data_IF_486450970524
#
_entry.id   IF_486450970524
#
_cell.length_a   1.000
_cell.length_b   1.000
_cell.length_c   1.000
_cell.angle_alpha   90.00
_cell.angle_beta   90.00
_cell.angle_gamma   90.00
#
_symmetry.space_group_name_H-M   'P 1'
#
loop_
_entity.id
_entity.type
_entity.pdbx_description
1 polymer ?
#
# COMPACT_ATOMS: atom_id res chain seq x y z
N UNK A 1 -18.45 -5.31 11.71
CA UNK A 1 -16.84 -4.71 11.56
C UNK A 1 -17.02 -3.26 10.75
N UNK A 2 -16.35 -2.16 11.44
CA UNK A 2 -16.16 -1.29 10.83
C UNK A 2 -15.29 -0.70 10.00
N UNK A 3 -14.63 0.27 8.94
CA UNK A 3 -13.53 0.30 8.38
C UNK A 3 -12.48 0.31 8.69
N UNK A 4 -12.49 1.01 9.82
CA UNK A 4 -11.44 1.35 10.97
C UNK A 4 -10.84 -0.06 12.16
N UNK A 5 -11.70 -0.43 11.63
CA UNK A 5 -11.54 -1.83 12.50
C UNK A 5 -11.02 -2.96 11.46
N UNK A 6 -11.47 -3.20 10.70
CA UNK A 6 -11.42 -3.18 9.27
C UNK A 6 -9.41 -3.67 9.11
N UNK A 7 -9.42 -2.22 8.78
CA UNK A 7 -7.62 -1.82 8.52
C UNK A 7 -6.85 -1.99 9.80
N UNK A 8 -7.50 -1.79 10.84
CA UNK A 8 -6.61 -2.47 12.07
C UNK A 8 -6.39 -3.72 12.27
N UNK A 9 -6.94 -4.41 11.85
CA UNK A 9 -7.07 -5.94 12.23
C UNK A 9 -6.17 -6.33 10.78
N UNK A 10 -6.43 -5.89 9.39
CA UNK A 10 -5.38 -6.24 8.87
C UNK A 10 -3.78 -5.75 8.75
N UNK A 11 -3.43 -5.14 9.05
CA UNK A 11 -2.59 -4.25 9.52
C UNK A 11 -1.74 -4.78 10.54
N UNK A 12 -2.59 -5.25 11.79
CA UNK A 12 -2.33 -6.41 12.92
C UNK A 12 -1.94 -7.25 12.56
N UNK A 13 -2.49 -7.76 11.49
CA UNK A 13 -1.40 -9.15 10.31
C UNK A 13 -0.66 -8.89 9.80
N UNK A 14 -0.47 -7.69 9.33
CA UNK A 14 0.56 -7.41 8.04
C UNK A 14 1.89 -7.26 9.17
N UNK A 15 1.71 -6.97 10.53
CA UNK A 15 2.51 -6.65 11.23
C UNK A 15 3.32 -7.61 12.04
N UNK A 16 2.52 -9.07 12.07
CA UNK A 16 2.96 -10.04 12.62
C UNK A 16 3.94 -10.63 10.94
N UNK A 17 3.58 -10.53 10.10
CA UNK A 17 4.61 -11.03 8.94
C UNK A 17 5.82 -10.84 8.78
N UNK A 18 6.97 -11.06 9.37
CA UNK A 18 8.63 -10.91 8.91
C UNK A 18 8.68 -10.26 8.15
N UNK A 19 8.70 -10.90 6.48
CA UNK A 19 8.46 -9.98 5.17
C UNK A 19 7.70 -8.65 5.55
N UNK A 20 6.39 -8.52 5.73
CA UNK A 20 5.29 -7.37 4.81
C UNK A 20 6.26 -6.76 5.94
N UNK A 21 6.12 -6.43 7.21
CA UNK A 21 6.48 -5.91 8.49
C UNK A 21 8.10 -4.97 8.32
N UNK A 22 8.90 -5.87 7.48
CA UNK A 22 10.10 -5.18 7.01
C UNK A 22 10.66 -4.04 5.93
N UNK A 23 8.87 -3.91 5.67
CA UNK A 23 9.32 -2.51 4.64
C UNK A 23 8.85 -1.32 5.14
N UNK A 24 9.63 0.09 5.20
CA UNK A 24 9.56 0.84 5.73
C UNK A 24 9.92 2.32 4.62
N UNK A 25 9.55 3.66 5.33
CA UNK A 25 9.51 4.07 4.11
C UNK A 25 10.90 4.88 4.44
N UNK A 26 11.52 5.50 3.72
CA UNK A 26 13.01 6.50 3.86
C UNK A 26 12.72 7.45 3.92
N UNK A 27 13.84 8.29 4.15
CA UNK A 27 13.89 9.82 4.17
C UNK A 27 13.04 9.81 2.64
N UNK A 28 14.01 9.76 1.64
CA UNK A 28 13.45 10.45 0.42
C UNK A 28 11.93 9.90 0.07
N UNK A 29 11.14 8.73 0.48
CA UNK A 29 10.21 8.45 0.10
C UNK A 29 9.25 9.51 0.96
N UNK A 30 9.34 10.06 2.04
CA UNK A 30 8.78 11.20 2.95
C UNK A 30 9.06 11.99 2.19
N UNK A 31 10.49 12.52 2.13
CA UNK A 31 10.52 14.07 1.48
C UNK A 31 9.75 14.02 -0.21
N UNK A 32 9.35 12.65 -0.76
CA UNK A 32 8.86 13.00 -1.82
C UNK A 32 7.21 12.57 -1.39
N UNK A 33 6.64 12.29 -0.60
CA UNK A 33 5.14 12.60 -0.45
C UNK A 33 5.06 13.71 -0.25
N UNK A 34 5.55 14.76 0.41
CA UNK A 34 5.68 16.08 1.14
C UNK A 34 5.82 16.80 -0.17
N UNK A 35 6.66 16.86 -1.49
CA UNK A 35 7.04 17.31 -2.45
C UNK A 35 5.90 17.56 -3.11
N UNK A 36 4.86 16.05 -2.97
CA UNK A 36 3.98 15.66 -3.94
C UNK A 36 2.44 16.29 -3.72
N UNK A 37 2.47 16.17 -2.45
CA UNK A 37 1.25 15.87 -1.41
C UNK A 37 0.52 14.53 -1.60
N UNK A 38 -0.51 14.30 -0.89
CA UNK A 38 -1.36 13.26 -0.78
C UNK A 38 -1.93 12.61 -1.59
N UNK A 39 -2.81 14.20 -2.30
CA UNK A 39 -3.57 13.69 -3.35
C UNK A 39 -2.93 13.20 -4.59
N UNK A 40 -2.04 13.86 -4.69
CA UNK A 40 -1.30 12.98 -5.84
C UNK A 40 -0.20 11.88 -5.94
N UNK A 41 -0.08 11.83 -4.57
CA UNK A 41 0.66 10.30 -4.43
C UNK A 41 -0.70 9.00 -4.56
N UNK A 42 -1.73 9.99 -4.31
CA UNK A 42 -2.93 8.95 -4.13
C UNK A 42 -3.30 8.74 -5.54
N UNK A 43 -3.33 9.57 -6.91
CA UNK A 43 -3.39 9.27 -7.93
C UNK A 43 -1.76 8.38 -8.83
N UNK A 44 -0.73 8.46 -8.02
CA UNK A 44 0.00 7.50 -8.49
C UNK A 44 -0.90 5.92 -8.16
N UNK A 45 -1.10 5.60 -6.87
CA UNK A 45 -1.19 4.45 -6.37
C UNK A 45 -2.30 3.95 -6.86
N UNK A 46 -3.30 4.73 -7.49
CA UNK A 46 -4.59 4.22 -8.42
C UNK A 46 -3.99 3.82 -9.88
N UNK A 47 -3.28 5.03 -10.25
CA UNK A 47 -2.47 4.17 -11.81
C UNK A 47 -2.00 3.29 -11.74
N UNK A 48 -1.05 3.24 -10.68
CA UNK A 48 -0.25 1.61 -10.60
C UNK A 48 -1.04 0.73 -10.33
N UNK A 49 -2.12 0.76 -9.54
CA UNK A 49 -2.69 -0.38 -8.90
C UNK A 49 -3.78 -0.90 -10.98
N UNK A 50 -4.62 0.48 -11.59
CA UNK A 50 -4.83 -0.46 -12.31
C UNK A 50 -4.32 -0.35 -14.04
N UNK A 51 -2.59 -0.30 -13.88
CA UNK A 51 -1.53 -1.06 -14.88
C UNK A 51 -1.17 -1.93 -14.84
N UNK A 52 -0.86 -2.41 -13.23
CA UNK A 52 -0.46 -3.37 -12.73
C UNK A 52 -0.88 -4.49 -12.42
N UNK A 53 -2.20 -4.59 -11.37
CA UNK A 53 -2.49 -5.45 -11.08
C UNK A 53 -3.99 -5.29 -11.42
N UNK A 54 -4.64 -4.87 -11.78
CA UNK A 54 -5.83 -4.75 -12.28
C UNK A 54 -6.29 -5.98 -13.56
N UNK A 55 -5.80 -6.09 -14.36
CA UNK A 55 -5.68 -6.98 -15.38
C UNK A 55 -6.12 -8.50 -15.00
N UNK A 56 -7.00 -9.42 -15.60
CA UNK A 56 -7.13 -10.41 -15.13
C UNK A 56 -6.19 -11.64 -15.26
N UNK A 57 -5.42 -10.93 -16.23
CA UNK A 57 -4.13 -12.10 -16.59
C UNK A 57 -3.08 -11.25 -16.43
N UNK A 58 -1.99 -11.62 -15.73
CA UNK A 58 -0.82 -10.43 -15.73
C UNK A 58 0.14 -11.74 -15.91
N UNK A 59 1.20 -11.50 -16.78
CA UNK A 59 2.41 -11.79 -17.10
C UNK A 59 3.37 -12.09 -15.80
N UNK A 60 3.88 -13.65 -15.39
CA UNK A 60 5.14 -12.86 -14.08
C UNK A 60 4.58 -12.38 -13.17
N UNK A 61 3.12 -13.20 -12.77
CA UNK A 61 2.55 -12.58 -11.33
C UNK A 61 3.77 -12.31 -10.52
N UNK A 62 3.85 -11.51 -9.42
CA UNK A 62 4.75 -11.48 -9.03
C UNK A 62 5.68 -10.33 -9.09
N UNK A 63 5.80 -10.23 -9.99
CA UNK A 63 7.26 -9.74 -10.36
C UNK A 63 7.16 -7.85 -11.02
N UNK A 64 5.49 -7.81 -10.75
CA UNK A 64 5.05 -5.90 -11.12
C UNK A 64 5.69 -4.90 -10.80
N UNK A 65 5.76 -5.03 -9.35
CA UNK A 65 5.97 -3.95 -8.23
C UNK A 65 7.09 -4.04 -7.67
N UNK A 66 8.27 -2.82 -7.99
CA UNK A 66 9.62 -2.52 -8.00
C UNK A 66 9.82 -2.82 -6.13
N UNK A 67 11.05 -2.99 -5.29
CA UNK A 67 11.01 -3.01 -3.88
C UNK A 67 11.03 -1.33 -3.61
N UNK A 68 11.49 -0.45 -4.38
CA UNK A 68 11.86 0.62 -3.97
C UNK A 68 11.74 1.60 -5.10
N UNK A 69 12.00 3.14 -4.53
CA UNK A 69 12.02 3.92 -6.00
C UNK A 69 10.58 5.08 -6.02
N UNK A 70 9.84 4.33 -5.28
CA UNK A 70 8.62 5.45 -5.00
C UNK A 70 7.44 4.69 -3.61
N UNK A 71 7.19 5.53 -2.94
CA UNK A 71 6.62 4.96 -1.57
C UNK A 71 5.45 4.57 -1.58
N UNK A 72 4.69 4.17 -3.09
CA UNK A 72 3.73 3.67 -3.13
C UNK A 72 3.96 2.09 -3.55
N UNK A 73 5.49 1.78 -4.03
CA UNK A 73 5.83 0.53 -4.16
C UNK A 73 6.09 0.01 -2.99
N UNK A 74 6.38 0.59 -1.84
CA UNK A 74 7.03 0.17 -0.78
C UNK A 74 5.95 -0.09 0.20
N UNK A 75 4.59 0.84 -0.10
CA UNK A 75 3.35 0.54 0.49
C UNK A 75 2.63 -0.67 0.01
N UNK A 76 3.12 -0.51 -1.17
CA UNK A 76 2.10 -2.31 -1.43
C UNK A 76 3.00 -3.50 -1.14
N UNK A 77 4.34 -3.47 -1.17
CA UNK A 77 5.19 -4.63 -0.32
C UNK A 77 4.27 -4.70 0.91
N UNK A 78 3.92 -3.96 1.28
CA UNK A 78 4.27 -3.61 3.07
C UNK A 78 2.19 -4.15 3.77
N UNK A 79 1.61 -3.71 2.35
CA UNK A 79 0.30 -4.53 2.51
C UNK A 79 -0.07 -5.08 1.80
N UNK A 80 0.66 -6.14 1.32
CA UNK A 80 0.43 -7.26 0.39
C UNK A 80 -0.56 -7.19 -1.03
N UNK A 81 0.29 -5.32 -1.50
CA UNK A 81 -0.80 -5.24 -2.63
C UNK A 81 -0.17 -5.13 -3.76
N UNK A 82 1.31 -5.62 -3.95
CA UNK A 82 1.94 -5.73 -4.99
C UNK A 82 2.03 -6.61 -6.22
N UNK A 83 1.09 -7.86 -5.78
CA UNK A 83 0.89 -9.10 -6.91
C UNK A 83 -0.75 -9.88 -6.64
N UNK A 84 -1.17 -9.78 -7.97
CA UNK A 84 -2.54 -10.81 -7.56
C UNK A 84 -2.37 -11.79 -6.29
N UNK A 85 -1.27 -12.74 -6.62
CA UNK A 85 -1.28 -13.82 -5.92
C UNK A 85 -1.32 -13.53 -4.17
N UNK A 86 -0.22 -12.45 -3.70
CA UNK A 86 -0.65 -11.47 -2.67
C UNK A 86 -1.93 -10.90 -2.32
N UNK A 87 -2.24 -10.20 -3.21
CA UNK A 87 -3.88 -9.39 -2.93
C UNK A 87 -4.85 -10.86 -2.65
N UNK A 88 -5.22 -11.70 -3.60
CA UNK A 88 -5.75 -13.10 -3.56
C UNK A 88 -5.78 -13.36 -1.67
N UNK A 89 -4.51 -13.35 -1.54
CA UNK A 89 -4.37 -14.34 -0.46
C UNK A 89 -4.29 -13.35 0.80
N UNK A 90 -3.85 -11.88 0.83
CA UNK A 90 -4.21 -11.54 1.81
C UNK A 90 -5.60 -10.40 1.89
N UNK A 91 -6.07 -10.07 0.90
CA UNK A 91 -7.37 -9.36 0.70
C UNK A 91 -8.22 -10.04 0.12
N UNK A 92 -8.50 -11.42 -0.34
CA UNK A 92 -9.42 -12.31 -0.51
C UNK A 92 -10.18 -12.13 -1.30
N UNK A 93 -9.40 -11.16 -2.21
CA UNK A 93 -10.04 -10.98 -4.14
C UNK A 93 -9.32 -11.75 -4.72
N UNK A 94 -10.33 -12.06 -5.75
CA UNK A 94 -10.45 -13.21 -6.70
C UNK A 94 -9.47 -12.96 -7.72
N UNK A 95 -8.49 -14.04 -7.67
CA UNK A 95 -7.51 -14.11 -8.94
C UNK A 95 -8.31 -14.36 -10.16
N UNK A 96 -7.67 -14.85 -11.94
CA UNK A 96 -7.80 -14.58 -13.05
C UNK A 96 -9.14 -13.87 -13.34
N UNK A 97 -9.41 -12.75 -12.67
CA UNK A 97 -10.56 -11.98 -12.99
C UNK A 97 -10.68 -10.53 -13.17
N UNK A 98 -10.80 -9.76 -13.80
CA UNK A 98 -10.21 -8.32 -13.43
C UNK A 98 -10.68 -7.57 -12.41
N UNK A 99 -9.66 -6.97 -11.87
CA UNK A 99 -10.18 -6.37 -10.65
C UNK A 99 -11.59 -4.95 -11.14
N UNK A 100 -12.20 -5.01 -10.21
CA UNK A 100 -13.78 -4.30 -10.54
C UNK A 100 -12.81 -2.74 -9.90
N UNK A 101 -13.73 -1.58 -10.32
CA UNK A 101 -13.55 0.08 -9.79
C UNK A 101 -13.33 -0.74 -7.86
N UNK A 102 -14.57 -0.89 -7.92
CA UNK A 102 -14.41 -0.87 -6.31
C UNK A 102 -13.31 -1.69 -5.55
N UNK A 103 -12.75 -2.40 -6.37
CA UNK A 103 -11.83 -3.41 -5.74
C UNK A 103 -10.49 -2.78 -5.69
N UNK A 104 -10.35 -2.22 -6.59
CA UNK A 104 -9.18 -1.21 -6.98
C UNK A 104 -9.15 0.10 -6.17
N UNK A 105 -10.36 0.83 -5.98
CA UNK A 105 -10.71 1.49 -5.13
C UNK A 105 -10.28 1.01 -3.73
N UNK A 106 -10.59 0.23 -3.23
CA UNK A 106 -10.18 -0.88 -2.01
C UNK A 106 -8.93 -0.79 -1.46
N UNK A 107 -8.00 -0.94 -2.41
CA UNK A 107 -6.52 -1.73 -2.59
C UNK A 107 -6.19 -0.04 -2.21
N UNK A 108 -6.40 0.69 -2.99
CA UNK A 108 -6.14 2.11 -3.15
C UNK A 108 -5.99 2.78 -1.58
N UNK A 109 -7.09 2.40 -1.24
CA UNK A 109 -7.76 3.02 0.51
C UNK A 109 -6.57 1.84 1.46
N UNK A 110 -5.76 1.07 1.10
CA UNK A 110 -5.19 0.05 2.22
C UNK A 110 -4.18 0.71 2.04
N UNK A 111 -3.41 1.17 0.48
CA UNK A 111 -2.34 1.84 0.48
C UNK A 111 -1.99 3.03 1.24
N UNK A 112 -3.12 4.04 0.59
CA UNK A 112 -3.02 5.13 1.35
C UNK A 112 -2.90 5.12 2.99
N UNK A 113 -3.90 4.22 3.55
CA UNK A 113 -4.01 4.40 4.62
C UNK A 113 -2.55 4.26 5.39
N UNK A 114 -1.99 3.09 5.14
CA UNK A 114 -0.75 2.72 5.34
C UNK A 114 -0.30 3.96 5.41
N UNK A 115 0.31 4.25 4.14
CA UNK A 115 0.71 5.85 4.23
C UNK A 115 0.71 7.02 4.87
N UNK A 116 -0.24 7.13 5.27
CA UNK A 116 -0.56 8.23 6.07
C UNK A 116 -0.08 7.64 7.56
N UNK A 117 -0.91 6.35 7.90
CA UNK A 117 -0.30 5.93 9.22
C UNK A 117 1.33 6.13 9.40
N UNK A 118 2.19 5.58 9.35
CA UNK A 118 3.49 5.85 8.92
C UNK A 118 3.98 7.39 8.27
N UNK A 119 3.58 7.87 7.66
CA UNK A 119 4.40 9.50 7.39
C UNK A 119 3.64 10.40 8.58
N UNK A 120 2.46 10.06 9.25
CA UNK A 120 1.93 11.09 10.04
C UNK A 120 3.03 10.60 11.53
N UNK A 121 3.07 9.45 11.79
CA UNK A 121 4.33 8.92 12.74
C UNK A 121 5.36 9.41 12.73
N UNK A 122 5.80 9.54 11.55
CA UNK A 122 7.32 9.81 11.18
C UNK A 122 7.46 11.34 11.63
N UNK A 123 6.73 11.91 10.95
CA UNK A 123 6.94 13.48 10.96
C UNK A 123 6.61 13.97 12.51
N UNK A 124 5.17 13.22 13.08
CA UNK A 124 4.36 13.75 14.23
C UNK A 124 5.72 13.47 15.59
N UNK A 125 5.98 12.22 15.80
CA UNK A 125 7.21 12.12 16.62
C UNK A 125 8.38 12.47 17.28
N UNK A 126 8.91 13.06 16.40
CA UNK A 126 9.77 13.83 16.52
C UNK A 126 9.55 15.44 17.11
N UNK A 127 8.64 16.12 16.72
CA UNK A 127 7.99 16.94 17.64
C UNK A 127 7.43 16.80 18.73
N UNK A 128 6.94 16.17 18.68
CA UNK A 128 6.58 15.32 20.29
C UNK A 128 7.59 15.17 20.91
N UNK A 129 8.61 14.63 20.99
CA UNK A 129 9.82 14.64 21.87
C UNK A 129 10.11 15.80 22.17
N UNK A 130 10.33 16.75 20.96
CA UNK A 130 10.54 18.13 21.52
C UNK A 130 10.31 19.20 22.36
N UNK A 131 8.86 18.99 22.31
CA UNK A 131 7.95 19.12 23.45
C UNK A 131 8.43 18.91 24.82
#
# INVERSE_FOLDING_TARGET
MTKDEWFQDLFSRLDKSKFRSSFHLKRKDIDYIHKKGMDKIREHAADFIRKREASAFIKNDGKQTPYKGHPVFVAQHATATCCRGCINKWHKLPKDTKLSQMQQDYLVEVIMTWIETVSYTHLTLPTKRIV
#
